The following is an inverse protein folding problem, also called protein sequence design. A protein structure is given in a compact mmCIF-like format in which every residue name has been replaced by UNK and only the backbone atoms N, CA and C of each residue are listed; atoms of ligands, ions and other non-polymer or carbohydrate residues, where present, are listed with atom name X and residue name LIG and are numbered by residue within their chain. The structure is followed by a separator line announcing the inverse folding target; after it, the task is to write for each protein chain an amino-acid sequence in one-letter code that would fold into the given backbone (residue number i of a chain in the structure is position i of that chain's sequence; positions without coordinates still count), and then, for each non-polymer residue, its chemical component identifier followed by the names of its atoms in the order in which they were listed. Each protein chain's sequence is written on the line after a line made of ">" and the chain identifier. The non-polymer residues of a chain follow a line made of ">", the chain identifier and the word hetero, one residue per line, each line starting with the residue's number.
data_IF_632802102322
#
_entry.id   IF_632802102322
#
_cell.length_a   1.000
_cell.length_b   1.000
_cell.length_c   1.000
_cell.angle_alpha   90.00
_cell.angle_beta   90.00
_cell.angle_gamma   90.00
#
_symmetry.space_group_name_H-M   'P 1'
#
loop_
_entity.id
_entity.type
_entity.pdbx_description
1 polymer ?
#
# COMPACT_ATOMS: atom_id res chain seq x y z
N UNK A 1 -15.30 -20.84 -5.02
CA UNK A 1 -13.70 -21.57 -4.29
C UNK A 1 -13.37 -22.68 -5.28
N UNK A 2 -12.23 -22.51 -6.11
CA UNK A 2 -11.69 -23.53 -6.89
C UNK A 2 -10.69 -24.51 -6.22
N UNK A 3 -11.45 -26.47 -6.60
CA UNK A 3 -11.09 -27.26 -5.52
C UNK A 3 -9.78 -27.71 -6.89
N UNK A 4 -8.42 -28.66 -6.14
CA UNK A 4 -7.68 -28.91 -7.08
C UNK A 4 -7.15 -30.75 -6.39
N UNK A 5 -6.91 -31.22 -7.42
CA UNK A 5 -6.42 -32.82 -7.02
C UNK A 5 -4.91 -32.92 -7.83
N UNK A 6 -4.37 -33.02 -6.82
CA UNK A 6 -2.66 -32.94 -6.55
C UNK A 6 -2.15 -34.45 -6.88
N UNK A 7 -1.34 -35.35 -7.49
CA UNK A 7 -0.53 -36.09 -7.67
C UNK A 7 0.84 -36.14 -7.92
N UNK A 8 1.52 -36.68 -7.62
CA UNK A 8 3.42 -36.43 -8.42
C UNK A 8 3.57 -36.57 -9.86
N UNK A 9 2.49 -36.45 -10.43
CA UNK A 9 2.70 -36.35 -12.17
C UNK A 9 1.80 -34.85 -12.75
N UNK A 10 1.05 -34.29 -11.55
CA UNK A 10 0.45 -33.20 -12.61
C UNK A 10 0.53 -31.90 -11.05
N UNK A 11 1.82 -31.91 -10.44
CA UNK A 11 2.24 -30.58 -9.61
C UNK A 11 2.65 -29.86 -10.48
N UNK A 12 3.43 -29.71 -11.63
CA UNK A 12 3.82 -28.62 -12.52
C UNK A 12 3.00 -27.92 -13.33
N UNK A 13 1.85 -28.32 -13.79
CA UNK A 13 0.13 -28.48 -14.24
C UNK A 13 -0.12 -27.42 -13.75
N UNK A 14 -0.97 -27.83 -12.10
CA UNK A 14 -1.43 -27.40 -11.34
C UNK A 14 -1.16 -25.94 -10.36
N UNK A 15 0.45 -25.86 -10.51
CA UNK A 15 1.26 -25.17 -9.82
C UNK A 15 1.02 -24.10 -11.24
N UNK A 16 1.00 -24.45 -12.52
CA UNK A 16 0.70 -23.33 -13.31
C UNK A 16 -0.40 -22.69 -13.30
N UNK A 17 -1.32 -23.04 -13.22
CA UNK A 17 -2.68 -23.20 -13.24
C UNK A 17 -3.14 -21.87 -11.96
N UNK A 18 -2.42 -22.34 -10.90
CA UNK A 18 -2.82 -21.24 -9.49
C UNK A 18 -1.86 -20.14 -9.75
N UNK A 19 -0.85 -20.19 -10.40
CA UNK A 19 0.18 -19.20 -10.58
C UNK A 19 -0.13 -18.03 -11.68
N UNK A 20 -1.13 -18.71 -12.88
CA UNK A 20 -1.32 -18.19 -14.09
C UNK A 20 -2.86 -16.83 -13.38
N UNK A 21 -3.62 -17.66 -12.26
CA UNK A 21 -4.56 -16.46 -11.84
C UNK A 21 -3.80 -15.20 -11.36
N UNK A 22 -2.94 -14.89 -10.94
CA UNK A 22 -1.52 -13.44 -10.96
C UNK A 22 -2.27 -13.03 -12.02
N UNK A 23 -3.07 -12.02 -11.50
CA UNK A 23 -2.87 -10.56 -12.58
C UNK A 23 -1.74 -10.26 -13.62
N UNK A 24 -1.46 -9.87 -14.49
CA UNK A 24 -0.77 -9.25 -15.42
C UNK A 24 -1.03 -7.78 -14.94
N UNK A 25 0.06 -7.32 -14.48
CA UNK A 25 0.05 -5.91 -14.49
C UNK A 25 0.61 -4.75 -15.97
N UNK A 26 0.67 -5.58 -17.10
CA UNK A 26 1.68 -5.39 -18.35
C UNK A 26 0.63 -3.83 -18.85
N UNK A 27 -0.91 -3.91 -18.65
CA UNK A 27 -1.74 -3.12 -19.25
C UNK A 27 -1.73 -1.41 -18.32
N UNK A 28 -1.35 -1.24 -16.78
CA UNK A 28 -0.85 -0.76 -16.13
C UNK A 28 0.57 0.14 -16.02
N UNK A 29 1.25 -0.49 -17.23
CA UNK A 29 2.84 -0.16 -16.98
C UNK A 29 2.74 1.12 -17.81
N UNK A 30 2.31 1.32 -18.87
CA UNK A 30 2.56 2.84 -19.47
C UNK A 30 1.34 3.77 -18.87
N UNK A 31 0.52 3.48 -18.38
CA UNK A 31 -0.35 4.85 -17.24
C UNK A 31 0.52 4.72 -16.22
N UNK A 32 1.26 3.95 -15.04
CA UNK A 32 2.17 4.40 -14.11
C UNK A 32 3.28 5.22 -14.61
N UNK A 33 4.23 4.50 -16.10
CA UNK A 33 5.29 5.04 -16.35
C UNK A 33 5.16 6.63 -16.56
N UNK A 34 3.58 6.77 -17.09
CA UNK A 34 3.24 8.65 -17.37
C UNK A 34 3.01 9.27 -16.01
N UNK A 35 2.87 9.01 -14.84
CA UNK A 35 2.61 9.30 -13.66
C UNK A 35 4.21 9.78 -13.15
N UNK A 36 4.79 8.46 -13.34
CA UNK A 36 5.83 8.73 -12.98
C UNK A 36 6.99 9.69 -13.60
N UNK A 37 6.99 9.52 -14.72
CA UNK A 37 7.46 10.72 -15.70
C UNK A 37 7.31 12.16 -15.55
N UNK A 38 6.04 12.16 -15.13
CA UNK A 38 5.03 13.79 -14.95
C UNK A 38 5.79 14.37 -13.88
N UNK A 39 5.88 13.39 -12.73
CA UNK A 39 6.51 13.83 -11.53
C UNK A 39 7.26 13.79 -11.50
N UNK A 40 8.44 13.13 -12.19
CA UNK A 40 9.89 13.67 -12.41
C UNK A 40 10.32 14.76 -12.67
N UNK A 41 9.01 15.26 -13.70
CA UNK A 41 9.69 16.19 -14.55
C UNK A 41 9.12 17.91 -13.94
N UNK A 42 7.67 17.58 -13.48
CA UNK A 42 7.40 18.97 -12.55
C UNK A 42 7.28 18.62 -11.24
N UNK A 43 7.75 17.82 -10.54
CA UNK A 43 7.66 17.70 -8.97
C UNK A 43 6.35 17.67 -8.33
N UNK A 44 6.49 18.70 -7.31
CA UNK A 44 5.03 18.93 -6.50
C UNK A 44 3.64 19.14 -7.11
N UNK A 45 4.32 19.76 -8.65
CA UNK A 45 2.66 20.63 -8.95
C UNK A 45 2.26 19.49 -9.81
N UNK A 46 2.88 17.90 -10.31
CA UNK A 46 2.72 17.09 -10.87
C UNK A 46 1.64 16.27 -9.41
N UNK A 47 2.72 16.38 -8.39
CA UNK A 47 2.25 14.86 -7.30
C UNK A 47 1.02 15.28 -6.60
N UNK A 48 0.63 17.24 -6.53
CA UNK A 48 -0.88 17.67 -6.12
C UNK A 48 -2.15 17.35 -6.59
N UNK A 49 -1.60 17.41 -8.43
CA UNK A 49 -2.88 17.48 -9.48
C UNK A 49 -3.22 15.76 -9.40
N UNK A 50 -1.92 14.75 -9.09
CA UNK A 50 -2.51 13.41 -9.31
C UNK A 50 -2.85 13.17 -8.09
N UNK A 51 -2.54 13.34 -6.83
CA UNK A 51 -3.50 13.25 -5.36
C UNK A 51 -4.95 14.12 -5.29
N UNK A 52 -5.27 15.04 -5.70
CA UNK A 52 -6.59 15.90 -6.34
C UNK A 52 -7.53 14.58 -7.00
N UNK A 53 -6.76 14.12 -7.72
CA UNK A 53 -7.41 13.39 -8.93
C UNK A 53 -8.09 12.19 -8.13
N UNK A 54 -7.31 11.49 -7.27
CA UNK A 54 -7.42 10.40 -7.16
C UNK A 54 -7.74 10.03 -5.63
N UNK A 55 -7.07 10.94 -4.76
CA UNK A 55 -7.45 10.68 -3.24
C UNK A 55 -8.15 12.23 -2.45
N UNK A 56 -7.48 12.95 -2.96
CA UNK A 56 -8.00 14.04 -2.04
C UNK A 56 -8.18 15.42 -3.06
N UNK A 57 -9.37 15.78 -3.33
CA UNK A 57 -9.65 16.95 -4.18
C UNK A 57 -9.35 18.66 -3.66
N UNK A 58 -9.46 18.85 -2.15
CA UNK A 58 -9.10 19.61 -1.57
C UNK A 58 -7.12 19.59 -0.68
N UNK A 59 -6.41 18.49 -1.63
CA UNK A 59 -4.98 19.04 -0.80
C UNK A 59 -4.15 20.26 -1.32
N UNK A 60 -3.42 20.60 -1.16
CA UNK A 60 -2.48 21.73 -1.42
C UNK A 60 -1.45 21.46 -0.57
N UNK A 61 -0.05 22.29 -0.81
CA UNK A 61 1.65 22.11 -0.59
C UNK A 61 1.55 21.75 0.98
N UNK A 62 0.75 22.66 1.65
CA UNK A 62 0.72 23.01 2.91
C UNK A 62 0.11 21.96 3.65
N UNK A 63 -0.61 20.88 3.21
CA UNK A 63 -1.62 20.15 4.07
C UNK A 63 -0.81 18.88 3.61
N UNK A 64 0.29 18.48 2.54
CA UNK A 64 0.95 17.61 2.06
C UNK A 64 2.00 16.79 3.62
N UNK A 65 2.40 17.59 4.25
CA UNK A 65 2.93 17.17 5.35
C UNK A 65 1.87 16.92 6.55
N UNK A 66 2.05 16.14 7.22
CA UNK A 66 1.24 15.73 8.64
C UNK A 66 1.63 16.26 9.53
N UNK A 67 1.22 17.75 10.30
CA UNK A 67 2.22 18.40 11.35
C UNK A 67 1.49 17.37 13.13
N UNK A 68 2.58 17.43 13.42
CA UNK A 68 2.91 16.53 14.61
C UNK A 68 1.79 16.96 15.41
N UNK A 69 1.30 17.74 15.80
CA UNK A 69 0.53 18.32 16.63
C UNK A 69 -1.08 17.90 16.07
N UNK A 70 -1.30 17.39 14.77
CA UNK A 70 -2.10 16.54 14.35
C UNK A 70 -1.74 14.95 14.26
N UNK A 71 -1.11 14.45 14.58
CA UNK A 71 -0.87 13.19 14.85
C UNK A 71 -0.92 12.95 16.43
N UNK A 72 -0.52 13.71 17.36
CA UNK A 72 -0.83 13.99 18.52
C UNK A 72 -2.39 14.58 19.06
N UNK A 73 -2.88 14.97 18.49
CA UNK A 73 -4.44 14.91 18.75
C UNK A 73 -5.73 13.53 17.80
N UNK A 74 -5.07 13.40 16.99
CA UNK A 74 -5.33 11.98 16.33
C UNK A 74 -5.46 10.93 17.38
N UNK A 75 -4.42 10.83 17.79
CA UNK A 75 -3.60 9.45 18.73
C UNK A 75 -4.57 9.63 20.43
N UNK A 76 -4.55 11.24 20.39
CA UNK A 76 -5.37 11.01 21.80
C UNK A 76 -6.84 11.35 21.79
N UNK A 77 -7.52 11.12 20.32
CA UNK A 77 -8.93 10.87 20.37
C UNK A 77 -9.24 9.11 19.96
N UNK A 78 -8.54 8.45 20.15
CA UNK A 78 -8.65 6.82 19.99
C UNK A 78 -8.78 6.11 21.67
N UNK A 79 -9.88 5.38 21.72
CA UNK A 79 -9.94 4.76 22.89
C UNK A 79 -8.94 3.77 23.27
N UNK A 80 -8.55 3.39 24.82
CA UNK A 80 -7.59 2.93 25.06
C UNK A 80 -7.55 1.37 25.01
N UNK A 81 -8.47 0.47 24.70
CA UNK A 81 -8.41 -0.61 23.88
C UNK A 81 -7.79 -0.44 22.45
N UNK A 82 -8.04 0.46 21.80
CA UNK A 82 -7.75 0.26 20.34
C UNK A 82 -5.91 1.42 20.60
N UNK A 83 -5.57 1.75 21.49
CA UNK A 83 -4.15 1.98 22.16
C UNK A 83 -3.24 1.13 22.18
N UNK A 84 -4.19 0.31 22.75
CA UNK A 84 -2.91 -1.06 23.65
C UNK A 84 -3.27 -2.01 22.69
N UNK A 85 -4.30 -2.26 21.30
CA UNK A 85 -4.14 -2.93 20.24
C UNK A 85 -2.78 -2.49 19.21
N UNK A 86 -2.87 -1.25 19.30
CA UNK A 86 -1.98 -0.50 17.86
C UNK A 86 -0.58 -0.21 18.51
N UNK A 87 -0.05 -0.48 20.04
CA UNK A 87 1.08 -0.49 20.96
C UNK A 87 1.63 -1.94 20.78
N UNK A 88 0.95 -3.20 20.90
CA UNK A 88 1.05 -3.92 21.15
C UNK A 88 1.39 -4.61 19.58
N UNK A 89 0.56 -4.04 18.87
CA UNK A 89 0.74 -4.69 16.79
C UNK A 89 2.59 -4.03 16.82
N UNK A 90 2.99 -2.75 17.03
CA UNK A 90 4.04 -2.04 16.96
C UNK A 90 5.34 -2.51 17.29
N UNK A 91 4.97 -3.48 19.23
CA UNK A 91 6.26 -4.36 19.56
C UNK A 91 6.29 -5.10 18.70
N UNK A 92 5.32 -6.41 18.70
CA UNK A 92 5.27 -7.20 18.24
C UNK A 92 6.15 -7.47 16.34
N UNK A 93 5.96 -6.42 15.95
CA UNK A 93 6.87 -6.11 14.57
C UNK A 93 8.21 -5.52 14.71
N UNK A 94 8.29 -4.97 15.50
CA UNK A 94 9.62 -4.13 15.85
C UNK A 94 10.35 -5.43 16.05
N UNK A 95 9.93 -6.06 17.08
CA UNK A 95 10.44 -7.53 17.93
C UNK A 95 11.19 -8.68 16.60
N UNK A 96 10.15 -8.88 15.92
CA UNK A 96 10.53 -9.49 14.59
C UNK A 96 11.40 -9.20 13.35
N UNK A 97 11.13 -7.98 13.33
CA UNK A 97 12.56 -6.98 12.57
C UNK A 97 13.47 -6.97 13.00
N UNK A 98 13.48 -7.16 14.36
CA UNK A 98 15.21 -6.56 15.36
C UNK A 98 15.78 -8.15 14.77
N UNK A 99 15.37 -8.81 15.03
CA UNK A 99 15.72 -10.36 14.89
C UNK A 99 15.91 -11.26 13.66
N UNK A 100 15.87 -10.43 12.61
CA UNK A 100 16.20 -10.68 11.41
C UNK A 100 17.90 -10.01 11.12
#
# INVERSE_FOLDING_TARGET
>A
MRFYRVNAKNVPEVAAEIVSVRKSFDHYVEVVRRVVEDVRARGDEALIEYVKKFDSPAIDMERLRVPVEKLADAYARLDDATKKALKKSSENIARVCKSQ
#
